data_IF_832319592596
#
_entry.id   IF_832319592596
#
_cell.length_a   1.000
_cell.length_b   1.000
_cell.length_c   1.000
_cell.angle_alpha   90.00
_cell.angle_beta   90.00
_cell.angle_gamma   90.00
#
_symmetry.space_group_name_H-M   'P 1'
#
loop_
_entity.id
_entity.type
_entity.pdbx_description
1 polymer ?
#
# COMPACT_ATOMS: atom_id res chain seq x y z
N UNK A 1 -0.25 -5.10 11.65
CA UNK A 1 -1.14 -3.74 12.19
C UNK A 1 -1.13 -3.34 13.70
N UNK A 2 -1.68 -4.66 14.00
CA UNK A 2 -1.34 -5.01 15.71
C UNK A 2 0.20 -4.05 16.96
N UNK A 3 1.34 -4.64 15.76
CA UNK A 3 2.55 -4.72 16.58
C UNK A 3 2.37 -2.70 16.60
N UNK A 4 2.68 -2.42 15.61
CA UNK A 4 2.50 -0.55 15.64
C UNK A 4 1.43 0.03 16.59
N UNK A 5 -0.04 -0.48 16.77
CA UNK A 5 -0.86 0.05 17.69
C UNK A 5 -0.32 -0.07 19.08
N UNK A 6 0.52 -1.13 19.50
CA UNK A 6 1.60 -1.76 20.79
C UNK A 6 2.38 -0.92 20.83
N UNK A 7 2.73 -0.39 19.92
CA UNK A 7 4.45 0.29 20.00
C UNK A 7 5.89 -0.80 20.22
N UNK A 8 5.60 -1.63 19.25
CA UNK A 8 6.33 -3.16 19.67
C UNK A 8 7.15 -2.24 18.16
N UNK A 9 8.25 -3.26 18.32
CA UNK A 9 9.55 -3.38 16.84
C UNK A 9 8.73 -3.71 15.55
N UNK A 10 9.00 -3.13 14.60
CA UNK A 10 8.33 -3.54 12.95
C UNK A 10 9.78 -3.55 12.13
N UNK A 11 9.42 -4.77 11.59
CA UNK A 11 10.86 -5.03 10.77
C UNK A 11 10.47 -5.38 9.59
N UNK A 12 10.79 -4.52 8.54
CA UNK A 12 10.37 -4.83 7.18
C UNK A 12 11.49 -4.33 5.83
N UNK A 13 11.88 -4.86 4.80
CA UNK A 13 12.28 -5.08 3.85
C UNK A 13 11.35 -4.00 2.38
N UNK A 14 12.24 -3.54 1.88
CA UNK A 14 11.91 -2.64 0.89
C UNK A 14 12.82 -3.62 -0.83
N UNK A 15 11.61 -3.62 -1.61
CA UNK A 15 11.96 -4.09 -2.90
C UNK A 15 12.05 -2.50 -4.06
N UNK A 16 13.07 -2.92 -4.99
CA UNK A 16 13.93 -1.70 -5.79
C UNK A 16 13.48 -2.59 -7.33
N UNK A 17 13.38 -4.34 -7.05
CA UNK A 17 13.72 -4.79 -8.61
C UNK A 17 11.91 -5.02 -8.54
N UNK A 18 11.99 -4.96 -9.81
CA UNK A 18 10.27 -5.22 -10.35
C UNK A 18 10.59 -6.51 -10.70
N UNK A 19 10.28 -7.45 -9.27
CA UNK A 19 9.91 -8.86 -9.73
C UNK A 19 9.31 -9.58 -8.74
N UNK A 20 8.07 -10.28 -9.24
CA UNK A 20 6.96 -10.56 -8.47
C UNK A 20 7.29 -11.54 -7.39
N UNK A 21 8.53 -12.90 -8.38
CA UNK A 21 9.17 -13.95 -7.67
C UNK A 21 9.98 -13.34 -6.10
N UNK A 22 10.35 -12.25 -6.36
CA UNK A 22 11.61 -11.49 -5.24
C UNK A 22 10.61 -10.96 -4.37
N UNK A 23 9.41 -10.61 -4.52
CA UNK A 23 8.11 -10.17 -3.89
C UNK A 23 7.86 -11.52 -3.03
N UNK A 24 7.56 -12.20 -3.95
CA UNK A 24 7.32 -14.04 -2.75
C UNK A 24 8.25 -14.09 -2.15
N UNK A 25 9.15 -14.13 -2.46
CA UNK A 25 10.02 -14.57 -1.77
C UNK A 25 10.69 -14.07 -0.75
N UNK A 26 11.23 -13.00 -0.44
CA UNK A 26 10.75 -11.81 0.72
C UNK A 26 9.51 -11.83 1.53
N UNK A 27 8.55 -11.55 1.06
CA UNK A 27 7.53 -12.36 1.89
C UNK A 27 6.93 -13.18 2.76
N UNK A 28 8.12 -14.18 2.57
CA UNK A 28 8.19 -15.75 3.09
C UNK A 28 9.14 -15.79 4.30
N UNK A 29 10.16 -14.73 4.08
CA UNK A 29 10.82 -14.11 5.68
C UNK A 29 9.71 -13.66 6.51
N UNK A 30 10.12 -13.69 7.39
CA UNK A 30 9.40 -13.15 8.81
C UNK A 30 9.76 -11.12 9.40
N UNK A 31 9.20 -10.82 8.09
CA UNK A 31 9.28 -9.44 7.94
C UNK A 31 7.78 -9.37 7.87
N UNK A 32 7.95 -8.06 9.41
CA UNK A 32 6.37 -7.49 9.31
C UNK A 32 5.84 -6.40 8.10
N UNK A 33 6.42 -6.18 7.13
CA UNK A 33 6.12 -5.53 6.40
C UNK A 33 6.57 -5.74 4.93
N UNK A 34 6.37 -5.88 3.58
CA UNK A 34 7.07 -5.78 2.70
C UNK A 34 6.88 -4.70 1.73
N UNK A 35 7.84 -3.58 1.51
CA UNK A 35 7.80 -2.45 0.76
C UNK A 35 8.09 -2.50 -0.65
N UNK A 36 6.94 -2.53 -1.56
CA UNK A 36 7.62 -1.79 -3.45
C UNK A 36 8.24 -0.56 -3.14
N UNK A 37 9.13 -0.20 -3.99
CA UNK A 37 9.24 1.21 -3.87
C UNK A 37 9.27 1.95 -5.16
N UNK A 38 8.33 2.48 -5.10
CA UNK A 38 8.12 3.17 -6.72
C UNK A 38 8.92 4.66 -6.87
N UNK A 39 9.10 4.79 -5.97
CA UNK A 39 9.76 6.16 -6.30
C UNK A 39 11.08 6.23 -6.50
N UNK A 40 12.20 5.52 -6.16
CA UNK A 40 13.08 4.87 -6.71
C UNK A 40 13.73 3.56 -7.26
N UNK A 41 12.75 2.88 -6.92
CA UNK A 41 12.99 1.53 -7.67
C UNK A 41 12.31 1.63 -8.97
N UNK A 42 12.64 0.52 -9.81
CA UNK A 42 11.79 -0.13 -11.09
C UNK A 42 10.40 -0.21 -11.27
N UNK A 43 10.05 -0.43 -10.38
CA UNK A 43 8.07 -1.24 -10.71
C UNK A 43 7.47 0.10 -10.87
N UNK A 44 6.70 -0.15 -11.94
CA UNK A 44 5.61 0.57 -12.24
C UNK A 44 4.58 0.12 -12.02
N UNK A 45 3.36 0.85 -12.12
CA UNK A 45 1.91 0.49 -11.55
C UNK A 45 1.65 -0.93 -11.71
N UNK A 46 1.88 -1.58 -13.24
CA UNK A 46 1.52 -3.09 -13.51
C UNK A 46 2.22 -3.56 -13.06
N UNK A 47 3.50 -3.79 -12.54
CA UNK A 47 4.64 -4.53 -12.16
C UNK A 47 4.30 -4.34 -10.27
N UNK A 48 4.35 -3.60 -9.53
CA UNK A 48 3.64 -3.34 -8.61
C UNK A 48 2.65 -4.17 -7.80
N UNK A 49 1.63 -3.82 -9.55
CA UNK A 49 0.24 -4.47 -8.66
C UNK A 49 0.69 -6.21 -8.84
N UNK A 50 1.72 -6.57 -9.35
CA UNK A 50 1.48 -8.41 -9.52
C UNK A 50 2.43 -8.40 -8.16
N UNK A 51 2.99 -8.26 -7.66
CA UNK A 51 4.03 -7.67 -6.34
C UNK A 51 3.57 -7.71 -5.30
N UNK A 52 2.38 -6.92 -5.36
CA UNK A 52 1.75 -7.04 -4.38
C UNK A 52 0.43 -8.09 -3.94
N UNK A 53 0.08 -8.47 -5.48
CA UNK A 53 -0.87 -9.94 -5.37
C UNK A 53 0.67 -10.94 -5.39
N UNK A 54 1.76 -11.11 -5.23
CA UNK A 54 2.77 -12.17 -4.85
C UNK A 54 2.86 -12.08 -3.47
N UNK A 55 2.82 -11.04 -2.85
CA UNK A 55 3.33 -10.45 -1.39
C UNK A 55 2.13 -11.40 -0.61
N UNK A 56 0.44 -10.75 -1.38
CA UNK A 56 -0.68 -11.03 -0.44
C UNK A 56 -0.42 -12.66 -0.56
N UNK A 57 -0.40 -13.20 -1.41
CA UNK A 57 -0.47 -14.73 -1.56
C UNK A 57 0.04 -15.95 -0.32
N UNK A 58 1.12 -15.02 0.07
CA UNK A 58 1.56 -15.46 1.42
C UNK A 58 0.88 -15.61 2.45
N UNK A 59 0.12 -14.46 2.98
CA UNK A 59 -0.45 -14.70 4.13
C UNK A 59 0.53 -14.07 5.23
N UNK A 60 2.01 -13.67 4.76
CA UNK A 60 2.68 -12.98 5.90
C UNK A 60 3.04 -11.40 5.55
N UNK A 61 3.73 -11.17 5.39
CA UNK A 61 4.44 -9.55 5.48
C UNK A 61 3.44 -8.56 4.98
N UNK A 62 2.91 -7.60 5.59
CA UNK A 62 1.96 -6.72 5.55
C UNK A 62 2.82 -6.30 3.95
N UNK A 63 2.21 -6.15 2.63
CA UNK A 63 2.19 -5.53 1.64
C UNK A 63 1.64 -3.69 1.53
N UNK A 64 2.98 -3.41 1.31
CA UNK A 64 2.96 -1.48 1.87
C UNK A 64 3.89 -1.09 0.35
N UNK A 65 3.16 -0.22 -0.16
CA UNK A 65 3.94 0.41 -1.66
C UNK A 65 4.62 2.31 -1.25
N UNK A 66 5.63 2.74 -1.35
CA UNK A 66 6.22 3.83 -1.54
C UNK A 66 5.30 3.98 -2.88
N UNK A 67 4.37 4.96 -2.59
CA UNK A 67 4.34 5.78 -4.50
C UNK A 67 5.18 6.82 -4.95
N UNK A 68 5.38 7.26 -6.05
CA UNK A 68 6.28 8.26 -7.00
C UNK A 68 5.60 9.41 -5.81
N UNK A 69 4.64 10.23 -6.14
CA UNK A 69 4.40 11.43 -5.67
C UNK A 69 3.20 11.67 -4.41
N UNK A 70 3.63 12.63 -3.90
CA UNK A 70 2.23 12.93 -3.30
C UNK A 70 0.78 13.35 -4.50
N UNK A 71 0.46 12.14 -5.39
CA UNK A 71 -0.67 12.37 -6.29
C UNK A 71 -1.69 11.73 -5.64
N UNK A 72 -3.14 11.90 -5.94
CA UNK A 72 -4.04 11.10 -6.05
C UNK A 72 -4.41 10.11 -6.52
N UNK A 73 -4.15 10.16 -7.71
CA UNK A 73 -4.64 8.86 -8.44
C UNK A 73 -3.98 7.81 -8.59
N UNK A 74 -1.95 7.78 -7.93
CA UNK A 74 -1.38 6.86 -8.03
C UNK A 74 -1.69 6.13 -6.62
N UNK A 75 -2.08 6.95 -5.49
CA UNK A 75 -2.17 6.70 -3.88
C UNK A 75 -3.34 5.63 -4.17
N UNK A 76 -4.83 6.51 -4.66
CA UNK A 76 -5.76 5.55 -5.08
C UNK A 76 -6.00 4.09 -5.73
N UNK A 77 -5.21 4.31 -6.89
CA UNK A 77 -4.89 3.17 -7.70
C UNK A 77 -3.49 2.00 -7.03
N UNK A 78 -2.87 2.37 -5.96
CA UNK A 78 -2.42 1.42 -5.28
C UNK A 78 -3.25 0.51 -3.98
N UNK A 79 -4.29 1.08 -3.35
CA UNK A 79 -4.68 1.02 -2.40
C UNK A 79 -6.08 0.13 -2.95
N UNK A 80 -6.51 0.52 -4.29
CA UNK A 80 -6.98 -0.66 -5.00
C UNK A 80 -6.53 -1.67 -5.56
N UNK A 81 -5.12 -2.02 -5.82
CA UNK A 81 -4.20 -3.10 -6.20
C UNK A 81 -4.03 -3.92 -4.67
N UNK A 82 -4.11 -3.46 -4.12
CA UNK A 82 -4.29 -4.55 -2.25
C UNK A 82 -2.97 -3.71 -1.54
N UNK A 83 -2.75 -2.52 -1.79
CA UNK A 83 -1.85 -1.94 -0.52
C UNK A 83 -2.06 -2.29 0.51
N UNK A 84 -2.00 -2.83 1.28
CA UNK A 84 -2.40 -2.22 2.97
C UNK A 84 -1.57 -0.98 3.69
N UNK A 85 -0.75 -0.40 3.07
CA UNK A 85 -0.32 0.83 4.02
C UNK A 85 0.23 1.65 2.48
N UNK A 86 0.45 2.84 2.51
CA UNK A 86 1.14 3.85 1.60
C UNK A 86 1.88 4.56 2.25
N UNK A 87 3.36 4.53 1.95
CA UNK A 87 4.13 5.72 2.22
C UNK A 87 4.26 6.75 1.02
N UNK A 88 3.79 7.78 1.31
CA UNK A 88 3.92 9.26 0.36
C UNK A 88 5.21 10.11 0.73
N UNK A 89 5.88 10.15 -0.38
CA UNK A 89 7.41 10.77 -0.03
C UNK A 89 7.44 12.48 -0.33
N UNK A 90 7.67 13.28 -0.41
CA UNK A 90 8.16 14.71 -0.31
C UNK A 90 7.21 15.59 0.24
N UNK A 91 6.42 14.92 1.42
CA UNK A 91 5.45 15.86 2.32
C UNK A 91 6.19 16.60 2.86
N UNK A 92 5.93 18.10 2.75
CA UNK A 92 6.71 18.79 3.66
C UNK A 92 5.93 20.34 3.84
N UNK A 93 4.58 19.79 4.02
CA UNK A 93 3.64 20.82 4.97
C UNK A 93 2.75 20.49 5.36
N UNK A 94 1.81 21.02 6.52
CA UNK A 94 0.53 20.41 6.68
C UNK A 94 -0.53 20.02 5.78
N UNK A 95 -0.58 21.02 5.21
CA UNK A 95 -1.72 20.83 3.52
C UNK A 95 -1.22 19.97 2.96
N UNK A 96 0.40 19.80 2.29
CA UNK A 96 0.17 18.42 2.01
C UNK A 96 -0.13 17.32 2.19
N UNK A 97 0.25 16.93 3.64
CA UNK A 97 -0.08 15.80 4.60
C UNK A 97 -1.74 15.80 4.43
N UNK A 98 -2.72 16.52 4.74
CA UNK A 98 -4.02 16.76 4.62
C UNK A 98 -4.59 15.97 3.59
N UNK A 99 -3.79 16.43 1.94
CA UNK A 99 -4.65 16.42 1.15
C UNK A 99 -3.89 14.55 0.59
N UNK A 100 -2.48 13.94 1.28
CA UNK A 100 -2.40 12.64 1.33
C UNK A 100 -3.29 12.34 2.21
N UNK A 101 -3.87 12.30 3.23
CA UNK A 101 -4.81 11.37 3.82
C UNK A 101 -6.14 11.60 3.45
N UNK A 102 -6.60 12.78 2.93
CA UNK A 102 -7.88 13.06 1.88
C UNK A 102 -7.69 12.19 0.36
N UNK A 103 -6.80 11.75 -0.11
CA UNK A 103 -6.23 11.41 -0.90
C UNK A 103 -6.81 9.25 -0.72
N UNK A 104 -6.63 8.86 0.36
CA UNK A 104 -6.73 7.26 0.82
C UNK A 104 -7.85 7.10 1.57
N UNK A 105 -8.89 7.94 1.88
CA UNK A 105 -10.21 8.05 2.80
C UNK A 105 -11.44 8.44 1.82
N UNK A 106 -12.26 7.16 1.45
CA UNK A 106 -13.79 7.15 0.63
C UNK A 106 -14.14 8.83 1.54
N UNK A 107 -14.78 9.59 0.49
CA UNK A 107 -15.95 10.23 1.11
C UNK A 107 -17.12 9.76 2.13
N UNK A 108 -17.41 10.83 3.23
CA UNK A 108 -17.38 12.20 3.43
C UNK A 108 -15.84 12.41 4.04
N UNK A 109 -15.25 11.74 5.00
CA UNK A 109 -13.70 11.96 5.12
C UNK A 109 -12.47 11.74 4.40
N UNK A 110 -12.48 11.91 3.19
CA UNK A 110 -11.86 12.20 2.68
C UNK A 110 -12.42 12.06 0.88
N UNK A 111 -11.42 12.14 -0.62
CA UNK A 111 -11.70 12.29 -1.81
C UNK A 111 -11.91 11.35 -3.05
N UNK A 112 -10.97 9.82 -1.98
CA UNK A 112 -10.96 8.51 -2.88
C UNK A 112 -11.49 8.27 -3.74
N UNK A 113 -11.68 8.43 -4.89
CA UNK A 113 -12.36 7.74 -5.90
C UNK A 113 -12.98 5.94 -5.92
N UNK A 114 -14.16 5.89 -5.78
CA UNK A 114 -14.52 4.32 -5.48
C UNK A 114 -14.71 3.92 -6.73
N UNK A 115 -13.53 3.27 -7.09
CA UNK A 115 -14.11 1.53 -8.43
C UNK A 115 -14.87 0.43 -8.09
N UNK A 116 -15.77 -0.06 -8.52
CA UNK A 116 -15.86 -1.44 -8.05
C UNK A 116 -15.68 -2.57 -9.29
N UNK A 117 -14.26 -2.62 -9.46
CA UNK A 117 -13.92 -2.97 -10.28
C UNK A 117 -13.20 -4.38 -9.65
N UNK A 118 -12.51 -5.31 -10.60
CA UNK A 118 -12.48 -6.63 -9.75
C UNK A 118 -10.73 -6.61 -8.77
N UNK A 119 -10.13 -5.75 -9.15
CA UNK A 119 -9.38 -4.90 -8.64
C UNK A 119 -9.14 -4.42 -6.88
N UNK A 120 -10.61 -3.82 -7.12
CA UNK A 120 -10.75 -3.52 -6.06
C UNK A 120 -11.78 -4.73 -5.26
N UNK A 121 -12.11 -5.84 -5.47
CA UNK A 121 -12.87 -6.98 -4.76
C UNK A 121 -11.56 -7.62 -4.33
N UNK A 122 -10.52 -7.44 -4.26
CA UNK A 122 -9.25 -7.34 -3.41
C UNK A 122 -8.97 -7.00 -2.36
N UNK A 123 -9.20 -5.79 -1.92
CA UNK A 123 -8.96 -4.96 -0.92
C UNK A 123 -10.37 -5.49 -0.48
N UNK A 124 -11.62 -5.90 -0.90
CA UNK A 124 -12.92 -6.29 0.04
C UNK A 124 -12.60 -7.81 0.33
N UNK A 125 -11.70 -8.86 -0.19
CA UNK A 125 -11.28 -9.60 0.49
C UNK A 125 -10.95 -9.91 1.96
N UNK A 126 -10.65 -8.57 2.03
CA UNK A 126 -10.02 -8.16 3.47
C UNK A 126 -10.60 -8.24 4.83
N UNK A 127 -12.54 -8.09 3.86
CA UNK A 127 -13.30 -7.25 5.26
C UNK A 127 -14.09 -5.80 4.46
N UNK A 128 -15.29 -5.99 4.58
CA UNK A 128 -15.80 -4.82 4.25
C UNK A 128 -15.65 -3.15 4.93
N UNK A 129 -15.29 -3.53 6.49
CA UNK A 129 -14.83 -2.96 7.26
C UNK A 129 -13.59 -2.24 6.92
N UNK A 130 -12.50 -3.33 6.51
CA UNK A 130 -11.21 -2.97 6.19
C UNK A 130 -11.51 -2.16 4.96
N UNK A 131 -11.51 -2.47 3.79
CA UNK A 131 -11.98 -1.77 2.53
C UNK A 131 -12.23 -0.20 2.90
N UNK A 132 -13.06 -0.28 3.87
CA UNK A 132 -13.41 1.66 4.18
C UNK A 132 -13.08 1.88 5.25
N UNK A 133 -11.94 1.34 5.59
CA UNK A 133 -11.43 1.88 7.00
C UNK A 133 -9.64 2.48 6.75
N UNK A 134 -9.43 2.27 4.92
CA UNK A 134 -7.98 2.23 4.65
C UNK A 134 -7.12 3.06 5.32
N UNK A 135 -6.58 2.91 6.43
CA UNK A 135 -5.70 3.97 7.10
C UNK A 135 -4.01 4.10 6.51
N UNK A 136 -3.66 5.22 6.76
CA UNK A 136 -2.42 5.40 6.09
C UNK A 136 -1.39 6.13 6.84
N UNK A 137 -0.46 6.07 6.77
CA UNK A 137 0.45 6.84 7.36
C UNK A 137 1.40 7.46 5.85
#
# INVERSE_FOLDING_TARGET
>A
MEKWASNQEVLGTWLSLPDSHAAEIAARVDFDYVCIDMQHGMADYQVATVMLQAITLTQKGTPICRVPWNEPGIIGRMLDAGAQGIIIPMVNSAEEAVRAVDATKYPPLGQRSHGPTIIGGRARSLGEEYYLSLIHI
#
